data_IF_943430462666
#
_entry.id   IF_943430462666
#
_cell.length_a   1.000
_cell.length_b   1.000
_cell.length_c   1.000
_cell.angle_alpha   90.00
_cell.angle_beta   90.00
_cell.angle_gamma   90.00
#
_symmetry.space_group_name_H-M   'P 1'
#
loop_
_entity.id
_entity.type
_entity.pdbx_description
1 polymer ?
#
# COMPACT_ATOMS: atom_id res chain seq x y z
N UNK A 1 5.29 -16.83 8.54
CA UNK A 1 4.37 -16.93 8.02
C UNK A 1 4.01 -15.75 7.19
N UNK A 2 4.60 -14.60 6.35
CA UNK A 2 4.10 -13.01 6.11
C UNK A 2 2.43 -13.63 5.48
N UNK A 3 1.18 -13.17 6.29
CA UNK A 3 -0.11 -13.49 5.59
C UNK A 3 -0.37 -11.54 5.07
N UNK A 4 -0.81 -11.68 3.56
CA UNK A 4 -1.03 -10.65 3.13
C UNK A 4 -3.16 -10.68 3.26
N UNK A 5 -3.44 -9.51 4.15
CA UNK A 5 -5.13 -9.63 4.19
C UNK A 5 -5.24 -8.78 3.27
N UNK A 6 -6.83 -8.88 3.16
CA UNK A 6 -7.60 -7.68 2.29
C UNK A 6 -7.49 -6.66 2.60
N UNK A 7 -7.25 -6.46 4.14
CA UNK A 7 -6.98 -5.05 4.97
C UNK A 7 -5.64 -4.48 4.11
N UNK A 8 -4.46 -5.08 3.69
CA UNK A 8 -3.40 -4.20 3.55
C UNK A 8 -3.46 -3.72 2.15
N UNK A 9 -4.39 -4.79 1.33
CA UNK A 9 -4.66 -4.53 -0.22
C UNK A 9 -5.54 -3.37 -0.22
N UNK A 10 -6.47 -2.91 0.44
CA UNK A 10 -7.53 -1.70 0.76
C UNK A 10 -6.34 -0.50 1.17
N UNK A 11 -5.52 -0.85 2.18
CA UNK A 11 -4.87 0.08 2.38
C UNK A 11 -3.40 0.78 1.03
N UNK A 12 -3.03 -0.22 0.50
CA UNK A 12 -2.05 -0.35 -0.61
C UNK A 12 -3.20 0.71 -2.05
N UNK A 13 -4.60 0.21 -2.26
CA UNK A 13 -5.24 0.52 -3.14
C UNK A 13 -5.46 2.26 -2.55
N UNK A 14 -5.76 2.50 -1.27
CA UNK A 14 -5.85 4.08 -0.90
C UNK A 14 -4.69 5.11 -1.68
N UNK A 15 -3.18 4.22 -1.40
CA UNK A 15 -2.05 4.91 -1.32
C UNK A 15 -1.68 5.05 -3.37
N UNK A 16 -2.52 4.10 -3.59
CA UNK A 16 -2.62 4.29 -5.33
C UNK A 16 -3.87 5.16 -5.84
N UNK A 17 -4.76 5.32 -5.29
CA UNK A 17 -5.84 6.30 -6.15
C UNK A 17 -5.97 7.24 -5.37
N UNK A 18 -5.23 7.88 -4.34
CA UNK A 18 -4.57 9.13 -3.42
C UNK A 18 -3.16 9.31 -3.89
N UNK A 19 -2.34 9.74 -4.80
CA UNK A 19 -1.34 10.57 -4.64
C UNK A 19 -0.61 11.37 -4.00
N UNK A 20 -1.66 12.17 -2.80
CA UNK A 20 -1.62 12.85 -2.09
C UNK A 20 -1.11 11.85 -0.62
N UNK A 21 -0.79 13.17 0.53
CA UNK A 21 -0.43 12.85 1.51
C UNK A 21 -1.79 12.45 2.21
N UNK A 22 -1.74 10.89 2.62
CA UNK A 22 -2.67 10.37 3.65
C UNK A 22 -2.56 10.87 4.58
N UNK A 23 -3.03 11.15 5.81
CA UNK A 23 -2.96 10.74 7.38
C UNK A 23 -3.62 9.28 8.05
N UNK A 24 -3.18 9.17 8.63
CA UNK A 24 -3.84 7.78 9.51
C UNK A 24 -4.91 8.38 10.12
N UNK A 25 -5.90 9.22 10.18
CA UNK A 25 -7.13 9.18 10.95
C UNK A 25 -7.72 9.18 9.45
N UNK A 26 -7.86 9.56 8.38
CA UNK A 26 -8.24 9.16 6.97
C UNK A 26 -8.40 7.37 6.67
N UNK A 27 -6.88 7.33 6.38
CA UNK A 27 -6.82 5.70 6.49
C UNK A 27 -7.93 4.79 7.92
N UNK A 28 -7.94 5.26 8.87
CA UNK A 28 -8.86 4.47 9.94
C UNK A 28 -9.81 5.15 9.67
N UNK A 29 -10.33 5.90 9.34
CA UNK A 29 -12.13 5.99 8.78
C UNK A 29 -12.06 5.41 7.61
N UNK A 30 -11.18 5.36 6.44
CA UNK A 30 -11.41 4.59 5.61
C UNK A 30 -11.78 3.01 5.73
N UNK A 31 -11.06 2.47 5.99
CA UNK A 31 -10.55 1.13 6.38
C UNK A 31 -11.89 0.32 7.78
N UNK A 32 -11.84 1.70 8.68
CA UNK A 32 -12.63 1.25 9.58
C UNK A 32 -11.86 0.32 10.93
N UNK A 33 -11.03 0.87 10.78
CA UNK A 33 -9.84 0.30 12.26
C UNK A 33 -9.38 1.46 12.90
N UNK A 34 -8.55 1.11 14.57
CA UNK A 34 -7.54 1.92 14.96
C UNK A 34 -7.00 2.46 14.05
N UNK A 35 -5.98 3.80 14.10
CA UNK A 35 -4.92 4.66 14.13
C UNK A 35 -3.69 3.66 14.49
N UNK A 36 -3.50 3.05 15.49
CA UNK A 36 -3.21 2.00 15.92
C UNK A 36 -2.47 0.53 14.64
N UNK A 37 -3.40 0.56 14.38
CA UNK A 37 -4.36 -1.04 13.70
C UNK A 37 -3.19 -0.42 12.35
N UNK A 38 -3.49 0.75 11.98
CA UNK A 38 -2.99 1.77 10.28
C UNK A 38 -1.54 1.65 10.33
N UNK A 39 -0.72 1.87 11.62
CA UNK A 39 0.44 2.03 11.77
C UNK A 39 1.17 0.18 11.98
N UNK A 40 0.44 -0.54 12.22
CA UNK A 40 0.57 -1.57 11.86
C UNK A 40 0.74 -2.74 10.94
N UNK A 41 -0.48 -2.00 10.03
CA UNK A 41 -0.81 -2.30 8.46
C UNK A 41 0.28 -2.06 8.02
N UNK A 42 0.84 -0.04 8.11
CA UNK A 42 1.71 0.24 7.31
C UNK A 42 2.83 -0.76 7.37
N UNK A 43 3.44 -0.82 8.62
CA UNK A 43 5.06 -1.79 8.68
C UNK A 43 4.53 -2.92 8.20
N UNK A 44 3.62 -3.68 8.35
CA UNK A 44 3.86 -4.90 7.54
C UNK A 44 3.84 -4.46 5.96
N UNK A 45 2.72 -3.50 5.12
CA UNK A 45 2.86 -3.27 4.06
C UNK A 45 4.23 -2.97 3.47
N UNK A 46 5.28 -2.14 4.61
CA UNK A 46 6.28 -1.52 3.96
C UNK A 46 7.27 -3.05 4.06
N UNK A 47 7.12 -3.89 5.00
CA UNK A 47 7.84 -5.24 4.74
C UNK A 47 7.43 -5.72 3.66
N UNK A 48 6.30 -5.76 3.02
CA UNK A 48 6.28 -6.10 1.73
C UNK A 48 6.86 -5.79 0.53
N UNK A 49 6.88 -4.26 0.29
CA UNK A 49 7.08 -3.20 -0.33
C UNK A 49 8.62 -3.11 -0.92
N UNK A 50 9.11 -2.73 0.31
CA UNK A 50 10.49 -2.70 0.72
C UNK A 50 11.68 -3.42 -0.49
N UNK A 51 11.45 -4.76 -0.45
CA UNK A 51 12.18 -5.43 -1.51
C UNK A 51 12.00 -5.00 -2.61
N UNK A 52 10.50 -4.55 -3.05
CA UNK A 52 10.37 -4.17 -4.35
C UNK A 52 10.70 -2.79 -4.74
N UNK A 53 11.62 -2.13 -4.08
CA UNK A 53 11.64 -0.48 -3.88
C UNK A 53 10.62 0.15 -3.78
N UNK A 54 10.08 -0.28 -3.16
CA UNK A 54 8.18 0.50 -2.72
C UNK A 54 8.65 0.84 -0.99
N UNK A 55 8.25 2.05 -0.46
CA UNK A 55 8.00 1.92 1.30
C UNK A 55 6.68 3.50 0.99
N UNK A 56 6.06 2.58 2.26
CA UNK A 56 4.85 4.27 2.56
C UNK A 56 5.92 4.79 3.63
N UNK A 57 6.43 6.41 3.40
CA UNK A 57 7.02 6.88 4.31
C UNK A 57 6.21 8.10 4.98
N UNK A 58 6.22 8.01 6.43
CA UNK A 58 5.61 9.64 6.57
C UNK A 58 6.08 10.47 6.72
N UNK A 59 5.33 11.79 6.25
CA UNK A 59 6.20 13.24 5.98
C UNK A 59 5.85 13.81 7.06
N UNK A 60 6.75 14.42 7.78
CA UNK A 60 6.51 15.49 8.85
C UNK A 60 5.22 16.19 8.65
N UNK A 61 4.18 15.91 9.92
CA UNK A 61 2.47 16.46 9.77
C UNK A 61 1.86 15.61 9.43
N UNK A 62 1.99 14.13 10.47
CA UNK A 62 0.74 13.09 10.62
C UNK A 62 0.60 12.24 8.69
N UNK A 63 0.89 12.72 7.99
CA UNK A 63 0.55 12.41 6.77
C UNK A 63 1.77 10.89 6.67
N UNK A 64 1.06 9.95 5.13
CA UNK A 64 2.03 8.94 4.81
C UNK A 64 1.77 9.04 2.93
N UNK A 65 3.08 8.90 2.83
CA UNK A 65 3.19 8.89 1.28
C UNK A 65 3.92 7.92 0.80
N UNK A 66 3.03 7.20 -0.49
CA UNK A 66 3.62 6.18 -1.04
C UNK A 66 5.09 6.79 -1.93
N UNK A 67 6.18 5.96 -1.82
CA UNK A 67 7.71 6.33 -2.20
C UNK A 67 7.95 5.42 -2.73
N UNK A 68 8.16 5.48 -4.49
CA UNK A 68 8.34 4.31 -5.15
C UNK A 68 9.63 5.07 -5.90
N UNK A 69 10.68 4.27 -5.67
CA UNK A 69 12.04 4.25 -6.00
C UNK A 69 12.41 3.69 -7.35
N UNK A 70 11.56 2.22 -7.24
CA UNK A 70 11.90 1.66 -9.04
C UNK A 70 10.50 1.04 -8.86
N UNK A 71 10.54 1.47 -10.25
CA UNK A 71 8.84 1.27 -10.85
C UNK A 71 9.03 -0.09 -11.32
N UNK A 72 9.80 -0.50 -12.07
CA UNK A 72 10.03 -1.98 -12.65
C UNK A 72 9.56 -3.34 -11.40
N UNK A 73 10.57 -3.06 -10.12
CA UNK A 73 9.94 -3.85 -8.84
C UNK A 73 8.63 -3.21 -8.63
N UNK A 74 8.29 -2.36 -8.50
CA UNK A 74 7.26 -2.08 -7.88
C UNK A 74 5.86 -2.82 -8.67
N UNK A 75 5.87 -2.69 -10.08
CA UNK A 75 4.93 -3.72 -10.96
C UNK A 75 5.10 -4.66 -10.64
N UNK A 76 5.97 -5.65 -9.97
CA UNK A 76 6.16 -7.28 -10.04
C UNK A 76 5.65 -7.10 -8.75
N UNK A 77 5.56 -6.55 -7.94
CA UNK A 77 5.17 -6.45 -6.53
C UNK A 77 3.81 -6.07 -6.30
N UNK A 78 2.67 -4.82 -7.52
CA UNK A 78 1.63 -4.98 -7.80
C UNK A 78 1.31 -6.31 -8.46
N UNK A 79 1.67 -6.84 -9.47
CA UNK A 79 1.11 -7.80 -9.54
C UNK A 79 0.96 -8.92 -9.01
N UNK A 80 2.00 -9.29 -8.16
CA UNK A 80 2.03 -10.60 -7.09
C UNK A 80 1.35 -10.26 -6.11
N UNK A 81 1.15 -9.10 -5.24
CA UNK A 81 0.50 -9.13 -4.41
C UNK A 81 -1.15 -8.75 -4.72
N UNK A 82 -1.56 -8.32 -5.53
CA UNK A 82 -2.94 -8.22 -5.98
C UNK A 82 -3.16 -9.71 -6.56
N UNK A 83 -2.47 -10.45 -7.22
CA UNK A 83 -2.55 -11.98 -7.71
C UNK A 83 -3.16 -12.71 -6.96
N UNK A 84 -2.65 -12.29 -6.14
CA UNK A 84 -2.93 -12.88 -4.46
C UNK A 84 -4.27 -12.64 -3.38
N UNK A 85 -5.40 -11.98 -4.39
CA UNK A 85 -6.82 -11.34 -3.81
C UNK A 85 -7.33 -12.48 -5.25
N UNK A 86 -6.94 -12.78 -6.21
CA UNK A 86 -7.32 -13.62 -6.99
C UNK A 86 -8.33 -13.38 -8.23
N UNK A 87 -7.55 -13.21 -9.49
CA UNK A 87 -8.24 -13.39 -10.49
C UNK A 87 -8.64 -12.13 -11.32
N UNK A 88 -8.51 -10.56 -10.67
CA UNK A 88 -8.57 -9.50 -11.75
C UNK A 88 -7.60 -8.27 -11.07
N UNK A 89 -6.56 -8.46 -12.13
CA UNK A 89 -6.46 -6.89 -12.51
C UNK A 89 -5.69 -6.97 -14.33
N UNK A 90 -6.14 -6.73 -15.57
CA UNK A 90 -5.61 -6.82 -16.59
C UNK A 90 -4.75 -5.62 -15.89
N UNK A 91 -3.45 -5.75 -17.25
CA UNK A 91 -3.01 -5.13 -17.38
C UNK A 91 -3.21 -3.47 -17.55
N UNK A 92 -2.90 -2.62 -16.45
CA UNK A 92 -2.75 -1.39 -17.17
C UNK A 92 -1.56 -0.52 -16.68
N UNK A 93 -1.09 -0.04 -18.01
CA UNK A 93 0.26 0.91 -18.60
C UNK A 93 0.33 -0.13 -19.69
N UNK A 94 0.37 0.55 -20.81
CA UNK A 94 0.00 2.17 -21.43
C UNK A 94 -0.22 2.01 -23.03
N UNK A 95 -0.93 2.60 -23.92
CA UNK A 95 -1.38 3.41 -25.05
C UNK A 95 -2.06 4.35 -25.04
#
# INVERSE_FOLDING_TARGET
>A
MLKVHRRLLDLLNQFLKNESVLNRSILSKALGVSTKTIQKDIRELNGLMKPYGAVVESRRGNGYKLRIDDQGKFRRFHQCFFQFDSSRIPSTQEE
#
